data_IF_269008249664
#
_entry.id   IF_269008249664
#
_cell.length_a   1.000
_cell.length_b   1.000
_cell.length_c   1.000
_cell.angle_alpha   90.00
_cell.angle_beta   90.00
_cell.angle_gamma   90.00
#
_symmetry.space_group_name_H-M   'P 1'
#
loop_
_entity.id
_entity.type
_entity.pdbx_description
1 polymer ?
#
# COMPACT_ATOMS: atom_id res chain seq x y z
N UNK A 1 -26.12 -14.42 -5.21
CA UNK A 1 -24.59 -13.97 -5.02
C UNK A 1 -24.89 -12.84 -5.04
N UNK A 2 -24.36 -12.16 -4.12
CA UNK A 2 -24.02 -10.64 -4.07
C UNK A 2 -22.80 -9.91 -3.93
N UNK A 3 -22.81 -9.05 -4.29
CA UNK A 3 -21.32 -8.15 -4.22
C UNK A 3 -20.78 -8.24 -3.36
N UNK A 4 -21.29 -8.03 -2.21
CA UNK A 4 -20.56 -8.40 -0.72
C UNK A 4 -20.00 -9.84 -0.88
N UNK A 5 -20.64 -10.49 -1.41
CA UNK A 5 -20.72 -12.13 -1.14
C UNK A 5 -18.93 -12.88 -2.07
N UNK A 6 -19.46 -11.91 -3.22
CA UNK A 6 -17.91 -11.87 -3.97
C UNK A 6 -16.78 -11.66 -3.09
N UNK A 7 -17.01 -9.96 -2.84
CA UNK A 7 -16.11 -9.30 -2.42
C UNK A 7 -14.94 -10.33 -1.02
N UNK A 8 -16.00 -10.66 -0.62
CA UNK A 8 -15.04 -11.60 1.06
C UNK A 8 -15.09 -12.99 0.60
N UNK A 9 -15.56 -13.66 -0.74
CA UNK A 9 -14.74 -14.77 -1.27
C UNK A 9 -13.17 -14.48 -1.59
N UNK A 10 -13.12 -13.28 -2.87
CA UNK A 10 -12.04 -12.85 -3.03
C UNK A 10 -10.63 -12.39 -1.93
N UNK A 11 -11.41 -11.63 -1.25
CA UNK A 11 -10.38 -11.43 0.13
C UNK A 11 -9.96 -12.68 0.87
N UNK A 12 -10.99 -13.60 0.88
CA UNK A 12 -10.25 -14.64 1.22
C UNK A 12 -9.31 -15.60 0.90
N UNK A 13 -9.72 -15.22 -0.57
CA UNK A 13 -8.70 -15.91 -1.60
C UNK A 13 -7.06 -15.33 -1.42
N UNK A 14 -7.19 -14.00 -1.58
CA UNK A 14 -5.90 -13.59 -1.33
C UNK A 14 -5.58 -13.60 -0.21
N UNK A 15 -5.45 -13.12 1.35
CA UNK A 15 -5.52 -13.98 2.31
C UNK A 15 -4.56 -15.37 1.85
N UNK A 16 -5.38 -16.35 1.42
CA UNK A 16 -4.60 -17.35 1.20
C UNK A 16 -3.18 -17.22 0.30
N UNK A 17 -3.15 -16.53 -0.23
CA UNK A 17 -2.11 -16.34 -1.43
C UNK A 17 -1.17 -15.19 -0.69
N UNK A 18 -0.98 -14.69 0.44
CA UNK A 18 -0.30 -14.35 1.54
C UNK A 18 -0.05 -12.33 1.41
N UNK A 19 -1.40 -11.87 0.48
CA UNK A 19 -1.74 -10.55 0.20
C UNK A 19 -2.16 -9.96 1.66
N UNK A 20 -1.57 -9.20 2.82
CA UNK A 20 -2.40 -8.68 3.52
C UNK A 20 -3.55 -7.54 3.15
N UNK A 21 -4.41 -7.59 4.10
CA UNK A 21 -5.87 -6.89 3.64
C UNK A 21 -5.19 -6.02 4.44
N UNK A 22 -5.21 -4.63 4.33
CA UNK A 22 -5.39 -3.18 4.95
C UNK A 22 -7.03 -2.32 4.86
N UNK A 23 -7.79 -2.65 5.64
CA UNK A 23 -8.77 -2.23 6.29
C UNK A 23 -8.89 -0.43 6.02
N UNK A 24 -7.81 -0.30 6.83
CA UNK A 24 -7.25 1.07 7.36
C UNK A 24 -7.05 2.18 5.99
N UNK A 25 -6.65 1.61 5.12
CA UNK A 25 -6.09 2.60 3.58
C UNK A 25 -7.10 2.92 3.19
N UNK A 26 -7.64 3.97 3.39
CA UNK A 26 -8.69 4.45 2.91
C UNK A 26 -8.40 6.12 2.30
N UNK A 27 -7.50 6.62 2.20
CA UNK A 27 -7.42 8.19 1.54
C UNK A 27 -5.75 7.89 0.77
N UNK A 28 -5.41 9.12 0.06
CA UNK A 28 -4.00 9.04 -0.19
C UNK A 28 -2.85 9.40 0.89
N UNK A 29 -3.22 9.82 1.82
CA UNK A 29 -2.19 9.94 3.13
C UNK A 29 -1.96 8.32 3.66
N UNK A 30 -2.93 7.71 3.72
CA UNK A 30 -2.88 6.55 4.09
C UNK A 30 -2.19 5.83 3.87
N UNK A 31 -2.10 5.76 2.01
CA UNK A 31 -1.83 4.79 1.04
C UNK A 31 -0.26 5.33 1.06
N UNK A 32 -0.19 6.62 0.99
CA UNK A 32 1.55 7.02 1.34
C UNK A 32 1.90 6.82 2.53
N UNK A 33 1.72 6.70 3.25
CA UNK A 33 2.17 6.67 5.06
C UNK A 33 2.26 4.73 5.00
N UNK A 34 1.68 3.68 4.54
CA UNK A 34 1.55 2.86 4.03
C UNK A 34 2.87 2.29 3.25
N UNK A 35 3.07 2.63 1.99
CA UNK A 35 4.10 3.15 1.06
C UNK A 35 5.33 3.34 1.80
N UNK A 36 5.52 4.45 2.40
CA UNK A 36 6.37 4.69 3.11
C UNK A 36 7.41 3.85 4.12
N UNK A 37 6.32 3.61 5.01
CA UNK A 37 6.84 2.37 6.07
C UNK A 37 7.68 1.41 5.54
N UNK A 38 6.74 0.62 4.54
CA UNK A 38 7.18 -0.93 3.90
C UNK A 38 8.60 -0.75 2.97
N UNK A 39 8.46 0.26 2.25
CA UNK A 39 9.94 0.70 1.79
C UNK A 39 10.89 1.05 2.45
N UNK A 40 10.56 1.95 3.63
CA UNK A 40 11.99 2.46 4.46
C UNK A 40 12.31 1.04 5.13
N UNK A 41 10.94 0.11 5.32
CA UNK A 41 11.74 -1.24 6.23
C UNK A 41 11.64 -1.98 5.40
N UNK A 42 11.88 -2.54 4.07
CA UNK A 42 12.17 -3.62 3.22
C UNK A 42 13.70 -2.94 2.78
N UNK A 43 14.42 -1.71 2.85
CA UNK A 43 15.52 -1.11 2.47
C UNK A 43 16.18 -0.95 3.31
N UNK A 44 15.74 -0.76 4.97
CA UNK A 44 16.82 -0.67 5.97
C UNK A 44 17.26 1.05 6.03
N UNK A 45 16.13 1.74 5.62
CA UNK A 45 16.57 3.03 5.63
C UNK A 45 15.32 3.93 6.07
N UNK A 46 15.74 5.32 6.36
CA UNK A 46 14.95 6.32 7.19
C UNK A 46 15.08 7.34 5.94
N UNK A 47 13.85 7.79 5.58
CA UNK A 47 13.61 9.03 4.68
C UNK A 47 13.18 10.22 5.31
N UNK A 48 13.97 11.19 5.10
CA UNK A 48 13.38 12.46 5.64
C UNK A 48 11.91 12.97 4.72
N UNK A 49 11.23 14.01 4.97
CA UNK A 49 9.77 13.76 4.52
C UNK A 49 10.24 14.76 3.01
N UNK A 50 11.10 15.42 2.52
CA UNK A 50 11.53 15.77 1.57
C UNK A 50 11.99 15.08 0.73
N UNK A 51 12.84 13.54 1.11
CA UNK A 51 13.42 12.43 0.49
C UNK A 51 12.58 11.87 -0.28
N UNK A 52 11.14 11.73 0.72
CA UNK A 52 10.23 10.89 0.42
C UNK A 52 9.48 11.30 -0.70
N UNK A 53 8.76 12.93 -0.29
CA UNK A 53 8.54 13.62 -1.90
C UNK A 53 9.04 13.56 -2.89
N UNK A 54 10.59 13.81 -2.73
CA UNK A 54 11.35 13.57 -4.23
C UNK A 54 10.70 12.17 -4.54
N UNK A 55 11.18 10.83 -3.90
CA UNK A 55 11.07 9.61 -4.50
C UNK A 55 9.95 9.15 -5.09
N UNK A 56 8.63 9.48 -4.49
CA UNK A 56 7.11 9.83 -4.43
C UNK A 56 7.08 10.38 -6.13
N UNK A 57 7.63 11.35 -6.15
CA UNK A 57 7.81 12.24 -8.00
C UNK A 57 8.04 11.45 -8.56
N UNK A 58 9.21 10.66 -8.46
CA UNK A 58 10.00 9.84 -9.22
C UNK A 58 9.58 9.13 -9.62
N UNK A 59 9.07 7.82 -8.90
CA UNK A 59 8.15 6.54 -9.28
C UNK A 59 6.60 7.23 -10.01
N UNK A 60 6.07 7.92 -9.43
CA UNK A 60 4.92 8.27 -10.08
C UNK A 60 4.76 9.29 -11.64
N UNK A 61 5.65 10.06 -12.19
CA UNK A 61 6.20 10.68 -12.98
C UNK A 61 6.56 9.88 -14.00
N UNK A 62 7.08 8.63 -14.02
CA UNK A 62 7.68 7.79 -15.12
C UNK A 62 6.09 6.96 -15.72
N UNK A 63 5.88 7.71 -16.88
CA UNK A 63 4.70 6.96 -17.71
C UNK A 63 5.71 6.11 -18.96
#
# INVERSE_FOLDING_TARGET
>A
MTEQQIEQSLIGKLGNLKYTYCPDIRDPTSLESNFRQYFQSLNHIQLTDDEFTRLLESIVQRQ
#
